data_IF_658026440578
#
_entry.id   IF_658026440578
#
_cell.length_a   1.000
_cell.length_b   1.000
_cell.length_c   1.000
_cell.angle_alpha   90.00
_cell.angle_beta   90.00
_cell.angle_gamma   90.00
#
_symmetry.space_group_name_H-M   'P 1'
#
loop_
_entity.id
_entity.type
_entity.pdbx_description
1 polymer ?
#
# COMPACT_ATOMS: atom_id res chain seq x y z
N UNK A 1 48.96 -19.02 -41.31
CA UNK A 1 49.81 -20.42 -40.32
C UNK A 1 49.25 -20.68 -38.70
N UNK A 2 49.29 -21.99 -38.57
CA UNK A 2 48.03 -23.08 -37.64
C UNK A 2 48.92 -22.33 -36.25
N UNK A 3 47.81 -22.43 -35.34
CA UNK A 3 47.95 -22.37 -33.37
C UNK A 3 48.97 -23.01 -32.98
N UNK A 4 48.76 -22.96 -31.83
CA UNK A 4 47.95 -23.80 -30.92
C UNK A 4 47.25 -23.17 -29.68
N UNK A 5 46.25 -23.86 -29.34
CA UNK A 5 45.32 -23.95 -28.20
C UNK A 5 45.94 -24.04 -26.91
N UNK A 6 45.77 -23.36 -25.57
CA UNK A 6 46.18 -23.69 -24.51
C UNK A 6 44.82 -23.74 -23.52
N UNK A 7 44.20 -24.90 -23.09
CA UNK A 7 43.57 -25.26 -22.54
C UNK A 7 44.21 -25.60 -20.59
N UNK A 8 43.62 -24.24 -20.48
CA UNK A 8 44.07 -24.79 -18.29
C UNK A 8 42.64 -24.68 -17.55
N UNK A 9 42.47 -25.37 -17.52
CA UNK A 9 41.12 -25.74 -16.14
C UNK A 9 42.03 -25.77 -15.11
N UNK A 10 41.78 -24.46 -13.75
CA UNK A 10 41.99 -24.79 -12.72
C UNK A 10 40.90 -25.07 -11.65
N UNK A 11 40.41 -25.89 -11.14
CA UNK A 11 38.97 -26.25 -10.36
C UNK A 11 39.99 -25.97 -9.17
N UNK A 12 39.87 -24.81 -8.25
CA UNK A 12 40.45 -25.18 -7.26
C UNK A 12 39.33 -24.38 -6.44
N UNK A 13 38.75 -25.28 -5.51
CA UNK A 13 37.76 -25.41 -4.27
C UNK A 13 38.34 -24.31 -2.96
N UNK A 14 37.93 -23.03 -2.86
CA UNK A 14 38.08 -22.60 -1.62
C UNK A 14 36.29 -22.49 -0.93
N UNK A 15 36.70 -23.06 0.18
CA UNK A 15 35.81 -23.26 0.91
C UNK A 15 35.14 -21.36 1.55
N UNK A 16 33.93 -21.74 1.27
CA UNK A 16 32.90 -20.74 2.64
C UNK A 16 33.69 -19.76 3.07
N UNK A 17 32.86 -18.32 2.27
CA UNK A 17 32.53 -17.12 3.06
C UNK A 17 30.93 -16.74 2.04
N UNK A 18 29.81 -17.40 2.78
CA UNK A 18 28.77 -16.75 2.23
C UNK A 18 28.74 -15.13 2.67
N UNK A 19 28.86 -14.45 1.02
CA UNK A 19 28.44 -13.14 0.84
C UNK A 19 27.22 -13.51 0.93
N UNK A 20 25.92 -12.87 1.92
CA UNK A 20 24.84 -11.96 1.58
C UNK A 20 25.06 -11.34 0.93
N UNK A 21 24.52 -11.28 -0.51
CA UNK A 21 24.56 -10.18 -1.28
C UNK A 21 23.11 -9.24 -0.64
N UNK A 22 23.20 -8.15 -0.11
CA UNK A 22 22.53 -7.43 0.60
C UNK A 22 21.50 -7.09 -1.50
N UNK A 23 20.72 -7.79 -0.85
CA UNK A 23 19.67 -7.19 -2.61
C UNK A 23 19.14 -5.73 -2.14
N UNK A 24 19.33 -4.82 -3.14
CA UNK A 24 19.18 -3.46 -3.16
C UNK A 24 18.07 -4.16 -3.43
N UNK A 25 16.56 -3.17 -2.72
CA UNK A 25 15.01 -3.12 -2.66
C UNK A 25 15.00 -2.20 -3.29
N UNK A 26 14.37 -2.10 -4.36
CA UNK A 26 13.70 -1.21 -5.59
C UNK A 26 13.33 0.20 -4.39
N UNK A 27 13.85 1.60 -4.74
CA UNK A 27 13.14 2.41 -4.04
C UNK A 27 11.82 2.35 -4.59
N UNK A 28 10.58 1.56 -3.22
CA UNK A 28 9.12 2.00 -3.51
C UNK A 28 8.85 0.50 -3.39
N UNK A 29 9.53 -0.49 -3.34
CA UNK A 29 8.91 -1.41 -2.13
C UNK A 29 8.82 -1.96 -0.90
N UNK A 30 8.04 -1.59 -0.62
CA UNK A 30 7.50 -1.93 1.26
C UNK A 30 8.27 -3.23 1.52
N UNK A 31 9.34 -3.01 2.65
CA UNK A 31 9.98 -4.25 3.13
C UNK A 31 9.01 -5.41 3.13
N UNK A 32 8.71 -6.65 2.95
CA UNK A 32 7.98 -7.58 2.85
C UNK A 32 7.61 -8.34 4.31
N UNK A 33 8.20 -7.47 5.32
CA UNK A 33 7.50 -7.49 6.67
C UNK A 33 6.85 -6.34 7.48
N UNK A 34 6.21 -5.57 7.25
CA UNK A 34 5.67 -4.40 7.74
C UNK A 34 4.49 -4.70 7.67
N UNK A 35 4.09 -3.91 9.22
CA UNK A 35 2.57 -3.62 9.82
C UNK A 35 2.64 -2.33 9.76
N UNK A 36 1.69 -1.34 8.86
CA UNK A 36 1.85 -0.19 8.70
C UNK A 36 0.30 0.19 10.09
N UNK A 37 0.32 1.34 10.61
CA UNK A 37 -0.89 1.73 11.51
C UNK A 37 -1.21 3.20 11.31
N UNK A 38 -2.44 3.74 10.70
CA UNK A 38 -2.49 4.93 10.59
C UNK A 38 -4.03 5.29 11.38
N UNK A 39 -4.27 6.45 11.76
CA UNK A 39 -4.97 7.20 12.56
C UNK A 39 -5.96 8.13 11.21
N UNK A 40 -7.04 7.96 11.13
CA UNK A 40 -8.26 8.32 10.50
C UNK A 40 -7.74 10.03 11.38
N UNK A 41 -8.48 10.80 10.46
CA UNK A 41 -9.22 12.20 11.35
C UNK A 41 -10.49 12.62 10.15
N UNK A 42 -10.67 12.32 9.30
CA UNK A 42 -11.83 12.68 8.54
C UNK A 42 -12.52 11.65 7.34
N UNK A 43 -13.57 11.55 6.84
CA UNK A 43 -14.29 10.72 6.23
C UNK A 43 -15.24 11.38 5.09
N UNK A 44 -15.09 11.43 3.59
CA UNK A 44 -16.37 11.69 2.87
C UNK A 44 -16.36 10.44 1.67
N UNK A 45 -17.57 10.81 1.40
CA UNK A 45 -18.31 9.41 0.37
C UNK A 45 -18.54 10.21 -1.00
N UNK A 46 -18.13 9.33 -2.08
CA UNK A 46 -18.61 9.84 -3.34
C UNK A 46 -19.57 8.48 -3.74
N UNK A 47 -21.01 8.58 -4.19
CA UNK A 47 -21.93 7.41 -4.76
C UNK A 47 -22.15 7.69 -6.15
N UNK A 48 -22.16 6.63 -6.94
CA UNK A 48 -22.79 6.69 -8.29
C UNK A 48 -23.80 6.26 -8.31
N UNK A 49 -24.30 7.28 -9.07
CA UNK A 49 -26.20 7.27 -9.64
C UNK A 49 -26.77 6.16 -9.98
N UNK A 50 -27.58 5.84 -10.18
CA UNK A 50 -28.54 4.76 -11.11
C UNK A 50 -28.52 4.99 -12.44
N UNK A 51 -27.21 5.86 -12.95
CA UNK A 51 -27.41 5.85 -14.59
C UNK A 51 -25.86 5.78 -14.91
N UNK A 52 -24.90 4.89 -13.93
CA UNK A 52 -23.69 4.99 -13.73
C UNK A 52 -22.96 5.75 -13.31
N UNK A 53 -23.16 7.65 -13.08
CA UNK A 53 -22.54 8.58 -13.21
C UNK A 53 -22.13 8.88 -11.81
N UNK A 54 -20.69 9.01 -11.42
CA UNK A 54 -20.25 9.44 -10.22
C UNK A 54 -20.91 11.20 -9.89
N UNK A 55 -21.40 10.81 -8.80
CA UNK A 55 -22.05 12.53 -8.10
C UNK A 55 -20.32 13.40 -7.16
N UNK A 56 -21.16 13.85 -6.55
CA UNK A 56 -20.33 15.06 -5.92
C UNK A 56 -19.38 14.44 -4.76
N UNK A 57 -18.62 14.44 -3.76
CA UNK A 57 -18.02 14.26 -2.93
C UNK A 57 -18.48 14.77 -1.70
N UNK A 58 -19.34 14.27 -0.87
CA UNK A 58 -20.26 14.26 0.71
C UNK A 58 -19.01 15.17 1.31
N UNK A 59 -20.05 16.25 2.06
CA UNK A 59 -19.02 17.07 3.39
C UNK A 59 -18.24 15.71 4.31
N UNK A 60 -16.82 16.20 4.81
CA UNK A 60 -15.70 16.04 5.23
C UNK A 60 -16.40 15.81 6.39
N UNK A 61 -16.41 14.55 7.24
CA UNK A 61 -17.30 14.50 8.40
C UNK A 61 -15.65 13.85 9.56
N UNK A 62 -15.51 14.45 10.53
CA UNK A 62 -14.45 14.20 11.68
C UNK A 62 -15.07 12.26 11.72
N UNK A 63 -13.47 12.12 11.83
CA UNK A 63 -13.59 10.67 12.34
C UNK A 63 -11.91 10.12 12.89
N UNK A 64 -11.78 9.01 13.78
CA UNK A 64 -11.00 8.86 14.63
C UNK A 64 -11.10 7.54 14.34
N UNK A 65 -10.50 6.77 13.83
CA UNK A 65 -10.27 4.83 13.40
C UNK A 65 -9.24 4.74 13.22
N UNK A 66 -8.87 3.51 13.77
CA UNK A 66 -7.39 2.63 13.16
C UNK A 66 -7.77 1.92 11.94
N UNK A 67 -6.60 2.69 11.13
CA UNK A 67 -6.09 1.13 10.09
C UNK A 67 -4.84 0.67 9.72
N UNK A 68 -4.64 -0.68 9.62
CA UNK A 68 -3.89 -1.32 9.63
C UNK A 68 -3.61 -1.85 7.99
N UNK A 69 -2.62 -1.76 7.53
CA UNK A 69 -2.01 -2.31 6.41
C UNK A 69 -0.90 -3.17 6.87
N UNK A 70 -0.88 -4.81 6.80
CA UNK A 70 -0.33 -6.07 7.06
C UNK A 70 0.28 -6.47 5.64
N UNK A 71 1.23 -6.22 5.26
CA UNK A 71 1.90 -6.91 3.77
C UNK A 71 2.08 -8.17 3.78
N UNK A 72 2.24 -8.47 5.32
CA UNK A 72 2.77 -9.82 5.59
C UNK A 72 1.86 -10.76 5.44
N UNK A 73 0.50 -10.39 5.97
CA UNK A 73 -0.63 -11.07 6.31
C UNK A 73 -1.29 -11.24 5.04
N UNK A 74 -1.42 -10.04 3.73
CA UNK A 74 -1.81 -9.77 2.96
C UNK A 74 -3.11 -9.14 2.89
N UNK A 75 -3.41 -8.18 4.31
CA UNK A 75 -4.63 -7.72 4.96
C UNK A 75 -4.68 -5.87 5.33
N UNK A 76 -5.95 -5.30 5.13
CA UNK A 76 -6.24 -4.27 5.34
C UNK A 76 -7.62 -4.24 6.47
N UNK A 77 -7.07 -3.63 7.68
CA UNK A 77 -8.38 -3.67 8.63
C UNK A 77 -8.54 -2.13 8.90
N UNK A 78 -9.74 -1.88 9.17
CA UNK A 78 -10.54 -0.70 9.69
C UNK A 78 -11.52 -0.99 10.82
N UNK A 79 -10.66 -0.64 11.85
CA UNK A 79 -11.19 -0.52 12.86
C UNK A 79 -12.52 0.33 13.68
N UNK A 80 -13.25 0.14 12.58
CA UNK A 80 -14.72 0.80 12.67
C UNK A 80 -15.45 0.18 14.15
N UNK A 81 -16.88 0.63 14.62
CA UNK A 81 -17.63 -0.14 14.87
C UNK A 81 -17.92 -1.94 15.07
N UNK A 82 -18.31 -1.45 13.27
CA UNK A 82 -18.08 -2.84 13.12
C UNK A 82 -16.77 -3.14 12.49
N UNK A 83 -15.62 -4.17 12.80
CA UNK A 83 -14.62 -4.15 12.36
C UNK A 83 -14.44 -4.96 10.93
N UNK A 84 -13.88 -3.94 9.78
CA UNK A 84 -13.94 -4.41 8.19
C UNK A 84 -12.58 -5.09 8.16
N UNK A 85 -12.59 -6.29 7.19
CA UNK A 85 -11.32 -6.70 7.13
C UNK A 85 -11.58 -6.85 5.68
N UNK A 86 -10.12 -6.82 5.07
CA UNK A 86 -10.15 -6.50 3.39
C UNK A 86 -8.70 -7.68 3.38
N UNK A 87 -9.52 -8.93 2.29
CA UNK A 87 -7.75 -9.36 1.98
C UNK A 87 -7.35 -9.11 0.28
N UNK A 88 -6.11 -8.82 0.79
CA UNK A 88 -5.28 -7.92 -0.29
C UNK A 88 -5.16 -9.52 -1.43
N UNK A 89 -5.89 -9.41 -2.60
CA UNK A 89 -5.12 -10.55 -4.22
C UNK A 89 -4.12 -10.22 -4.78
N UNK A 90 -3.87 -8.58 -5.02
CA UNK A 90 -2.91 -7.98 -5.83
C UNK A 90 -2.63 -7.03 -5.10
N UNK A 91 -0.80 -6.93 -4.93
CA UNK A 91 0.10 -5.62 -5.19
C UNK A 91 0.23 -5.31 -6.40
N UNK A 92 -0.92 -3.71 -6.43
CA UNK A 92 -0.87 -3.19 -7.74
C UNK A 92 0.40 -2.50 -8.04
N UNK A 93 0.78 -1.85 -9.96
CA UNK A 93 2.29 -1.17 -9.35
C UNK A 93 1.67 0.02 -9.32
N UNK A 94 2.96 0.71 -8.28
CA UNK A 94 3.13 2.08 -7.92
C UNK A 94 2.65 2.82 -8.99
N UNK A 95 1.50 4.03 -8.99
CA UNK A 95 1.45 4.97 -9.95
C UNK A 95 2.04 6.57 -8.91
N UNK A 96 2.78 7.27 -9.69
CA UNK A 96 3.40 8.47 -9.04
C UNK A 96 3.48 9.47 -10.72
N UNK A 97 2.56 10.59 -10.00
CA UNK A 97 3.05 11.76 -10.58
C UNK A 97 3.40 13.06 -10.04
N UNK A 98 3.27 14.10 -10.70
CA UNK A 98 3.12 15.55 -9.83
C UNK A 98 2.55 15.70 -8.93
N UNK A 99 1.37 15.46 -8.83
CA UNK A 99 0.31 15.71 -7.72
C UNK A 99 0.34 14.49 -6.48
N UNK A 100 0.17 13.20 -7.45
CA UNK A 100 0.07 12.34 -6.12
C UNK A 100 1.11 11.05 -6.55
N UNK A 101 1.36 10.30 -5.04
CA UNK A 101 1.55 8.98 -4.95
C UNK A 101 0.76 7.94 -4.42
N UNK A 102 0.43 6.79 -5.27
CA UNK A 102 -0.58 6.28 -5.50
C UNK A 102 -0.03 4.75 -5.15
N UNK A 103 -0.59 3.91 -4.14
CA UNK A 103 -0.18 2.41 -3.70
C UNK A 103 -1.53 1.87 -4.15
N UNK A 104 -1.96 1.25 -4.84
CA UNK A 104 -2.94 0.35 -5.11
C UNK A 104 -3.27 -1.37 -4.72
N UNK A 105 -4.41 -1.78 -4.34
CA UNK A 105 -4.60 -2.75 -3.97
C UNK A 105 -5.58 -3.72 -4.49
N UNK A 106 -5.60 -4.41 -4.71
CA UNK A 106 -6.90 -5.09 -5.77
C UNK A 106 -7.52 -6.15 -4.49
N UNK A 107 -8.71 -5.92 -3.79
CA UNK A 107 -9.15 -6.85 -3.10
C UNK A 107 -10.22 -7.32 -3.36
N UNK A 108 -11.08 -8.46 -2.27
CA UNK A 108 -11.69 -8.54 -2.62
C UNK A 108 -12.88 -8.90 -0.84
N UNK A 109 -14.54 -8.99 -1.26
CA UNK A 109 -15.32 -8.99 0.06
C UNK A 109 -15.63 -10.31 0.22
N UNK A 110 -15.97 -10.51 1.72
CA UNK A 110 -16.50 -12.17 1.49
C UNK A 110 -17.79 -12.53 0.62
N UNK A 111 -18.39 -11.27 -0.16
CA UNK A 111 -19.34 -12.30 -1.48
C UNK A 111 -18.31 -12.30 -2.63
N UNK A 112 -17.11 -12.30 -2.70
CA UNK A 112 -15.75 -12.69 -3.77
C UNK A 112 -16.57 -11.00 -5.15
N UNK A 113 -16.51 -9.98 -4.52
CA UNK A 113 -16.82 -8.73 -5.31
C UNK A 113 -15.35 -8.24 -5.25
N UNK A 114 -14.95 -7.57 -6.35
CA UNK A 114 -13.47 -7.12 -6.71
C UNK A 114 -13.78 -5.30 -5.97
N UNK A 115 -13.16 -4.98 -5.27
CA UNK A 115 -13.13 -3.81 -5.22
C UNK A 115 -11.26 -3.49 -5.25
N UNK A 116 -11.58 -1.77 -4.86
CA UNK A 116 -9.88 -1.38 -4.81
C UNK A 116 -9.39 -0.50 -3.39
N UNK A 117 -8.62 -1.15 -3.20
CA UNK A 117 -8.30 0.05 -1.38
C UNK A 117 -6.83 0.40 -2.22
N UNK A 118 -6.62 1.69 -2.02
CA UNK A 118 -5.94 2.96 -2.54
C UNK A 118 -5.39 3.86 -1.05
N UNK A 119 -3.86 3.71 -0.89
CA UNK A 119 -2.99 4.69 -0.23
C UNK A 119 -2.39 5.48 -1.02
N UNK A 120 -2.61 6.87 -1.27
CA UNK A 120 -2.63 8.05 -1.45
C UNK A 120 -1.88 9.28 -0.69
N UNK A 121 -0.97 9.99 -1.14
CA UNK A 121 0.04 10.89 -1.71
C UNK A 121 -0.47 11.82 -2.19
N UNK A 122 -1.01 13.09 -1.59
CA UNK A 122 -0.94 14.25 -1.92
C UNK A 122 -0.09 15.40 -1.87
N UNK A 123 0.72 14.82 -3.12
CA UNK A 123 2.08 16.03 -2.80
C UNK A 123 1.98 17.42 -3.03
N UNK A 124 0.81 18.35 -3.50
CA UNK A 124 0.71 19.79 -3.27
C UNK A 124 -0.15 20.20 -2.08
N UNK A 125 -0.56 19.25 -1.54
CA UNK A 125 -1.26 19.33 -0.13
C UNK A 125 -0.81 19.09 1.22
N UNK A 126 0.45 19.43 0.94
CA UNK A 126 1.89 18.97 2.22
C UNK A 126 1.64 17.69 2.26
N UNK A 127 1.57 17.09 1.48
CA UNK A 127 1.91 15.74 1.42
C UNK A 127 0.97 14.92 2.13
N UNK A 128 -0.10 15.49 2.29
CA UNK A 128 -1.36 14.60 3.30
C UNK A 128 -1.84 13.50 2.48
N UNK A 129 -2.31 12.72 3.59
CA UNK A 129 -2.66 10.65 2.88
C UNK A 129 -3.78 10.54 3.26
N UNK A 130 -4.45 9.95 1.91
CA UNK A 130 -5.44 9.48 2.33
C UNK A 130 -5.53 7.84 1.75
N UNK A 131 -6.67 7.81 1.96
CA UNK A 131 -6.85 6.06 2.32
C UNK A 131 -8.40 5.81 1.34
N UNK A 132 -8.35 5.37 -0.02
CA UNK A 132 -9.46 5.53 -0.61
C UNK A 132 -9.84 3.97 -1.05
N UNK A 133 -11.26 3.11 -0.63
CA UNK A 133 -12.16 2.26 -0.02
C UNK A 133 -12.79 2.24 -1.75
N UNK A 134 -12.68 2.00 -3.44
CA UNK A 134 -13.39 1.94 -4.17
C UNK A 134 -14.03 1.08 -4.84
N UNK A 135 -15.65 0.90 -4.23
CA UNK A 135 -16.08 -0.20 -5.08
C UNK A 135 -16.55 0.19 -5.86
N UNK A 136 -17.93 -0.77 -6.46
CA UNK A 136 -18.54 -0.81 -7.80
C UNK A 136 -19.35 1.14 -8.29
N UNK A 137 -20.07 1.29 -6.71
CA UNK A 137 -21.26 1.94 -6.37
C UNK A 137 -20.60 3.24 -5.63
N UNK A 138 -19.77 3.15 -4.68
CA UNK A 138 -19.45 3.85 -3.86
C UNK A 138 -17.80 3.94 -3.54
N UNK A 139 -17.12 5.31 -3.41
CA UNK A 139 -16.19 5.58 -2.68
C UNK A 139 -15.72 6.14 -1.52
N UNK A 140 -15.49 5.62 -0.94
CA UNK A 140 -14.99 5.81 0.39
C UNK A 140 -13.51 6.62 0.63
N UNK A 141 -13.42 7.88 1.16
CA UNK A 141 -12.26 8.45 1.10
C UNK A 141 -11.56 8.54 2.89
N UNK A 142 -10.99 8.57 3.32
CA UNK A 142 -10.50 9.09 4.90
C UNK A 142 -9.61 9.32 4.29
N UNK A 143 -9.04 11.36 4.98
CA UNK A 143 -7.67 11.32 5.40
C UNK A 143 -7.25 10.67 6.58
N UNK A 144 -5.64 10.46 6.60
CA UNK A 144 -4.92 9.80 7.35
C UNK A 144 -3.48 10.26 8.12
N UNK A 145 -3.39 10.04 8.98
CA UNK A 145 -1.98 9.87 9.48
C UNK A 145 -1.26 9.28 9.89
N UNK A 146 -0.08 9.23 10.04
CA UNK A 146 0.65 8.11 10.36
C UNK A 146 0.19 7.96 11.76
N UNK A 147 0.29 6.57 12.62
CA UNK A 147 -0.65 6.14 13.66
C UNK A 147 0.73 6.39 14.61
N UNK A 148 0.26 7.95 15.75
CA UNK A 148 1.38 8.19 16.64
C UNK A 148 2.18 6.76 17.58
N UNK A 149 3.32 6.68 17.20
CA UNK A 149 4.16 5.81 18.41
C UNK A 149 4.10 6.39 19.67
N UNK A 150 4.25 4.76 20.36
CA UNK A 150 3.80 5.39 21.49
C UNK A 150 4.45 6.21 22.72
N UNK A 151 5.09 7.20 21.76
CA UNK A 151 6.32 7.78 22.67
C UNK A 151 5.85 9.33 21.85
N UNK A 152 4.71 10.36 21.57
CA UNK A 152 4.22 11.02 21.90
C UNK A 152 3.80 11.73 23.24
N UNK A 153 4.35 12.15 24.36
CA UNK A 153 3.78 13.20 25.35
C UNK A 153 3.43 14.15 24.50
N UNK A 154 1.88 13.80 24.67
CA UNK A 154 0.99 15.18 24.74
C UNK A 154 1.40 16.50 25.65
N UNK A 155 1.79 17.45 25.12
CA UNK A 155 2.22 18.58 25.76
C UNK A 155 0.84 19.42 25.98
#
# INVERSE_FOLDING_TARGET
MSKPKIIVAFVLFLLGIGVIQAQETPQGQADPKSVFKFLTTGYSVMERDPNGKWGGWSELKPTSLVVTLDTKKGRIIVYSQEVQLFDILNYEQVKENDEDLIYPFSCTDDDGRPFTISFITRKKQNNRKQLYITTQDVVLMYNINNFPDKNIEVK
#
